data_IF_567724069603
#
_entry.id   IF_567724069603
#
_cell.length_a   1.000
_cell.length_b   1.000
_cell.length_c   1.000
_cell.angle_alpha   90.00
_cell.angle_beta   90.00
_cell.angle_gamma   90.00
#
_symmetry.space_group_name_H-M   'P 1'
#
loop_
_entity.id
_entity.type
_entity.pdbx_description
1 polymer ?
#
# COMPACT_ATOMS: atom_id res chain seq x y z
N UNK A 1 -15.63 12.23 -18.64
CA UNK A 1 -15.07 11.43 -18.31
C UNK A 1 -15.56 11.30 -16.59
N UNK A 2 -16.10 10.19 -16.73
CA UNK A 2 -16.91 10.00 -15.17
C UNK A 2 -16.39 8.63 -14.85
N UNK A 3 -15.97 7.54 -15.81
CA UNK A 3 -15.98 6.42 -15.54
C UNK A 3 -14.69 5.50 -14.42
N UNK A 4 -13.76 6.84 -13.78
CA UNK A 4 -12.52 6.90 -13.23
C UNK A 4 -12.32 7.15 -12.31
N UNK A 5 -13.27 7.24 -11.57
CA UNK A 5 -13.57 7.97 -9.90
C UNK A 5 -13.98 6.31 -8.99
N UNK A 6 -14.40 5.03 -9.51
CA UNK A 6 -15.38 4.32 -8.66
C UNK A 6 -14.64 3.01 -8.15
N UNK A 7 -13.39 2.92 -8.36
CA UNK A 7 -12.04 1.85 -7.89
C UNK A 7 -10.66 2.15 -7.79
N UNK A 8 -10.91 2.46 -6.86
CA UNK A 8 -9.36 3.02 -5.69
C UNK A 8 -8.53 1.99 -5.30
N UNK A 9 -8.35 1.10 -5.52
CA UNK A 9 -7.86 -0.03 -4.70
C UNK A 9 -6.07 -0.09 -4.30
N UNK A 10 -6.02 -0.43 -3.30
CA UNK A 10 -4.46 -0.23 -2.58
C UNK A 10 -3.38 -0.88 -2.64
N UNK A 11 -2.34 -0.47 -2.32
CA UNK A 11 -1.11 -0.79 -2.37
C UNK A 11 -0.14 0.48 -2.74
N UNK A 12 -0.36 1.79 -3.34
CA UNK A 12 0.39 2.76 -4.43
C UNK A 12 1.29 3.87 -3.94
N UNK A 13 1.84 3.89 -2.65
CA UNK A 13 2.64 4.53 -2.01
C UNK A 13 4.08 3.89 -2.50
N UNK A 14 4.34 3.07 -2.06
CA UNK A 14 6.12 2.54 -2.34
C UNK A 14 6.41 1.55 -3.50
N UNK A 15 4.82 1.57 -4.04
CA UNK A 15 5.40 0.42 -5.54
C UNK A 15 4.60 1.20 -6.77
N UNK A 16 5.66 1.84 -7.42
CA UNK A 16 4.96 2.43 -9.42
C UNK A 16 4.14 1.26 -9.24
N UNK A 17 3.35 2.02 -9.23
CA UNK A 17 1.72 2.20 -9.75
C UNK A 17 1.14 2.07 -11.19
N UNK A 18 1.32 1.86 -12.02
CA UNK A 18 1.06 2.48 -13.77
C UNK A 18 -0.44 2.16 -13.51
N UNK A 19 -1.05 3.20 -13.96
CA UNK A 19 -2.96 3.11 -13.94
C UNK A 19 -3.58 3.39 -13.16
N UNK A 20 -2.56 3.98 -11.82
CA UNK A 20 -3.34 4.17 -10.91
C UNK A 20 -2.24 5.46 -10.00
N UNK A 21 -1.72 6.80 -11.01
CA UNK A 21 -0.81 7.70 -10.90
C UNK A 21 -1.37 8.49 -9.84
N UNK A 22 -2.83 9.00 -10.05
CA UNK A 22 -3.62 10.16 -9.30
C UNK A 22 -3.95 9.44 -7.69
N UNK A 23 -3.97 8.32 -7.48
CA UNK A 23 -4.04 7.81 -5.77
C UNK A 23 -2.63 6.81 -5.73
N UNK A 24 -1.77 6.96 -6.20
CA UNK A 24 -0.21 6.73 -6.05
C UNK A 24 0.09 8.17 -5.28
N UNK A 25 0.08 9.24 -6.38
CA UNK A 25 0.17 10.47 -6.00
C UNK A 25 -0.37 11.16 -4.72
N UNK A 26 -1.87 10.74 -4.52
CA UNK A 26 -2.51 11.52 -2.97
C UNK A 26 -1.96 10.44 -1.79
N UNK A 27 -1.80 8.91 -2.08
CA UNK A 27 -1.03 8.60 -0.96
C UNK A 27 0.50 8.79 -0.54
N UNK A 28 1.27 9.31 -1.77
CA UNK A 28 2.78 9.88 -1.40
C UNK A 28 2.17 11.16 -0.80
N UNK A 29 1.39 11.68 -1.01
CA UNK A 29 1.37 13.19 -0.26
C UNK A 29 0.72 12.74 0.87
N UNK A 30 -0.16 12.39 1.23
CA UNK A 30 -0.39 12.18 2.75
C UNK A 30 0.77 11.44 3.83
N UNK A 31 1.73 10.23 2.77
CA UNK A 31 2.83 9.84 3.61
C UNK A 31 3.55 10.92 4.13
N UNK A 32 4.04 12.15 3.06
CA UNK A 32 4.99 13.43 3.43
C UNK A 32 4.58 14.39 4.17
N UNK A 33 2.89 14.59 3.95
CA UNK A 33 2.26 15.39 5.27
C UNK A 33 2.35 15.02 6.46
N UNK A 34 2.03 14.20 6.10
CA UNK A 34 2.42 12.72 7.66
C UNK A 34 3.85 12.97 8.74
N UNK A 35 4.84 12.74 7.93
CA UNK A 35 5.96 12.94 8.52
C UNK A 35 6.31 14.17 9.03
N UNK A 36 6.11 15.18 7.78
CA UNK A 36 6.12 16.53 8.53
C UNK A 36 5.45 17.20 9.79
N UNK A 37 4.43 16.42 9.81
CA UNK A 37 3.52 16.99 10.86
C UNK A 37 4.31 16.15 11.98
N UNK A 38 4.71 15.23 12.09
CA UNK A 38 5.78 14.40 12.82
C UNK A 38 6.71 15.03 13.44
N UNK A 39 7.19 15.59 12.61
CA UNK A 39 8.67 16.62 13.04
C UNK A 39 7.80 17.41 13.75
N UNK A 40 7.17 18.07 13.25
CA UNK A 40 6.71 19.78 13.63
C UNK A 40 6.35 19.20 15.25
N UNK A 41 5.61 18.38 15.29
CA UNK A 41 4.03 18.15 16.74
C UNK A 41 5.62 17.12 17.85
N UNK A 42 6.57 16.28 17.08
CA UNK A 42 7.45 15.55 18.17
C UNK A 42 7.86 16.52 19.18
N UNK A 43 8.48 18.21 19.64
CA UNK A 43 8.20 18.87 20.30
C UNK A 43 6.87 19.06 21.61
N UNK A 44 6.04 18.45 20.95
CA UNK A 44 4.92 18.30 21.82
C UNK A 44 4.43 16.97 22.59
N UNK A 45 5.53 16.35 22.49
CA UNK A 45 5.20 15.18 22.38
C UNK A 45 3.71 14.06 21.76
N UNK A 46 3.53 14.64 20.90
CA UNK A 46 2.06 14.35 19.88
C UNK A 46 3.00 13.04 18.81
N UNK A 47 2.62 12.09 18.90
CA UNK A 47 3.04 11.41 17.92
C UNK A 47 2.77 10.90 16.57
N UNK A 48 3.01 11.32 15.27
CA UNK A 48 2.10 11.32 14.33
C UNK A 48 2.72 9.77 13.38
N UNK A 49 2.15 8.67 13.16
CA UNK A 49 2.88 7.40 12.34
C UNK A 49 1.32 7.48 10.96
N UNK A 50 2.58 7.42 10.22
CA UNK A 50 1.97 6.99 8.75
C UNK A 50 1.80 5.02 8.37
N UNK A 51 0.39 4.55 8.34
CA UNK A 51 0.53 3.42 8.18
C UNK A 51 0.29 3.48 6.56
N UNK A 52 1.08 2.21 5.68
CA UNK A 52 1.05 2.13 4.10
C UNK A 52 0.84 1.05 4.20
N UNK A 53 -0.19 -0.24 4.42
CA UNK A 53 -0.38 -1.56 4.46
C UNK A 53 -0.97 -1.80 2.81
N UNK A 54 -0.06 -3.02 2.38
CA UNK A 54 -0.42 -3.76 1.57
C UNK A 54 -1.89 -4.14 1.07
N UNK A 55 -1.92 -5.25 0.76
CA UNK A 55 -3.77 -5.81 0.47
C UNK A 55 -4.23 -6.27 1.97
N UNK A 56 -5.20 -5.53 1.94
CA UNK A 56 -5.95 -6.17 3.48
C UNK A 56 -6.98 -6.78 3.26
N UNK A 57 -7.93 -7.64 3.08
CA UNK A 57 -9.10 -8.36 3.19
C UNK A 57 -10.21 -7.26 3.55
N UNK A 58 -10.67 -6.51 2.80
CA UNK A 58 -11.69 -5.24 3.07
C UNK A 58 -13.10 -4.96 1.69
N UNK A 59 -13.61 -4.79 1.89
CA UNK A 59 -14.79 -4.30 1.01
C UNK A 59 -14.20 -3.38 0.25
N UNK A 60 -13.41 -2.51 0.39
CA UNK A 60 -12.38 -2.01 -0.58
C UNK A 60 -11.60 -2.67 -1.02
N UNK A 61 -10.89 -3.99 -0.61
CA UNK A 61 -9.99 -4.81 -1.87
C UNK A 61 -10.96 -5.86 -2.14
N UNK A 62 -12.41 -6.31 -1.80
CA UNK A 62 -13.33 -7.41 -2.43
C UNK A 62 -12.35 -8.80 -2.31
N UNK A 63 -11.51 -8.93 -1.41
CA UNK A 63 -10.60 -9.62 -1.45
C UNK A 63 -11.81 -10.38 0.09
N UNK A 64 -12.48 -11.85 -0.41
CA UNK A 64 -13.32 -12.07 0.60
C UNK A 64 -12.75 -13.07 1.92
N UNK A 65 -11.20 -13.60 1.44
CA UNK A 65 -10.55 -14.67 2.28
C UNK A 65 -9.42 -14.28 2.88
N UNK A 66 -9.16 -14.00 3.91
CA UNK A 66 -7.83 -13.73 4.60
C UNK A 66 -6.93 -14.44 3.86
N UNK A 67 -6.09 -14.26 3.52
CA UNK A 67 -4.24 -14.88 3.16
C UNK A 67 -3.28 -14.44 3.70
N UNK A 68 -2.47 -14.77 3.69
CA UNK A 68 -1.21 -14.96 4.46
C UNK A 68 -0.67 -13.41 4.13
N UNK A 69 -0.73 -12.93 3.12
CA UNK A 69 -0.50 -11.25 2.26
C UNK A 69 -1.39 -10.56 2.38
N UNK A 70 -3.07 -11.09 2.58
CA UNK A 70 -3.84 -10.26 2.49
C UNK A 70 -4.52 -10.60 4.09
N UNK A 71 -4.31 -9.70 5.17
CA UNK A 71 -5.10 -10.12 6.89
C UNK A 71 -6.10 -9.91 6.74
N UNK A 72 -7.13 -10.43 7.68
CA UNK A 72 -8.48 -9.78 8.18
C UNK A 72 -8.06 -8.76 8.86
N UNK A 73 -9.08 -7.33 8.60
CA UNK A 73 -9.00 -6.00 9.29
C UNK A 73 -8.19 -5.79 10.64
N UNK A 74 -9.37 -6.73 11.58
CA UNK A 74 -9.02 -7.09 13.17
C UNK A 74 -7.46 -7.29 13.02
N UNK A 75 -6.74 -8.57 12.44
CA UNK A 75 -5.64 -8.87 12.99
C UNK A 75 -4.64 -7.70 12.48
N UNK A 76 -5.03 -7.03 11.24
CA UNK A 76 -3.82 -5.98 10.65
C UNK A 76 -3.89 -5.03 12.05
N UNK A 77 -5.18 -4.86 12.64
CA UNK A 77 -4.62 -3.62 13.64
C UNK A 77 -4.09 -3.97 15.04
N UNK A 78 -4.43 -5.43 14.91
CA UNK A 78 -3.38 -5.49 16.30
C UNK A 78 -2.20 -5.86 16.03
N UNK A 79 -1.66 -6.29 15.30
CA UNK A 79 -0.44 -6.29 14.40
C UNK A 79 -0.19 -4.54 14.38
N UNK A 80 -0.75 -3.18 13.56
CA UNK A 80 -0.40 -2.38 13.60
C UNK A 80 -0.14 -1.45 14.76
N UNK A 81 -1.14 -1.91 15.43
CA UNK A 81 -0.81 -0.72 16.92
C UNK A 81 0.58 -0.98 17.38
N UNK A 82 1.18 -2.63 17.58
CA UNK A 82 2.42 -2.67 18.09
C UNK A 82 3.68 -1.99 17.69
N UNK A 83 3.68 -1.50 16.42
CA UNK A 83 4.35 -0.59 16.19
C UNK A 83 4.66 0.75 16.06
N UNK A 84 3.78 1.33 16.90
CA UNK A 84 3.16 2.97 17.01
C UNK A 84 4.27 3.07 17.92
N UNK A 85 5.41 4.04 17.59
CA UNK A 85 5.98 4.97 18.29
C UNK A 85 7.53 4.41 18.01
N UNK A 86 7.68 3.51 17.13
CA UNK A 86 8.90 2.40 16.35
C UNK A 86 9.67 3.15 15.19
N UNK A 87 8.52 3.26 14.50
CA UNK A 87 8.99 4.17 12.90
C UNK A 87 7.78 5.02 12.51
N UNK A 88 8.16 6.80 11.92
CA UNK A 88 7.42 7.18 11.55
C UNK A 88 6.32 7.05 10.25
N UNK A 89 6.88 5.50 9.59
CA UNK A 89 6.21 5.38 8.60
C UNK A 89 6.15 3.56 8.69
N UNK A 90 5.59 2.82 8.28
CA UNK A 90 5.32 1.27 8.47
C UNK A 90 4.06 0.90 7.81
N UNK A 91 4.26 -0.55 7.04
CA UNK A 91 3.29 -1.42 6.60
C UNK A 91 2.43 -1.69 7.65
N UNK A 92 2.95 -1.48 9.10
CA UNK A 92 1.90 -2.58 10.50
C UNK A 92 1.97 -3.19 9.96
N UNK A 93 2.32 -4.45 9.09
CA UNK A 93 1.68 -5.63 8.94
C UNK A 93 3.51 -6.50 8.06
N UNK A 94 3.61 -7.69 8.79
CA UNK A 94 5.06 -8.17 9.21
C UNK A 94 5.09 -8.53 7.79
N UNK A 95 4.39 -9.69 7.15
CA UNK A 95 4.81 -10.33 5.76
C UNK A 95 4.49 -9.16 4.41
N UNK A 96 3.87 -7.94 4.85
CA UNK A 96 3.88 -6.63 4.09
C UNK A 96 5.45 -5.68 4.29
N UNK A 97 5.69 -5.80 5.37
CA UNK A 97 7.17 -5.39 5.34
C UNK A 97 8.06 -6.48 4.54
N UNK A 98 7.88 -7.56 5.01
CA UNK A 98 9.06 -8.48 4.26
C UNK A 98 8.72 -8.35 2.20
N UNK A 99 7.43 -8.21 2.00
CA UNK A 99 7.28 -7.96 0.58
C UNK A 99 8.12 -6.74 -0.21
N UNK A 100 7.71 -5.38 0.50
CA UNK A 100 8.12 -4.49 0.18
C UNK A 100 9.67 -4.24 0.27
N UNK A 101 10.20 -5.40 0.95
CA UNK A 101 11.56 -5.24 0.74
C UNK A 101 12.57 -6.28 0.23
N UNK A 102 11.66 -7.04 -0.35
CA UNK A 102 11.42 -8.12 -1.50
C UNK A 102 11.50 -7.59 -2.91
N UNK A 103 10.96 -6.36 -2.86
CA UNK A 103 10.67 -5.25 -3.81
C UNK A 103 12.12 -4.10 -4.13
N UNK A 104 12.03 -4.03 -3.11
CA UNK A 104 13.11 -3.03 -2.95
C UNK A 104 15.04 -3.91 -3.42
N UNK A 105 14.64 -4.92 -2.92
CA UNK A 105 15.84 -5.63 -3.37
C UNK A 105 15.93 -6.35 -4.59
N UNK A 106 15.02 -6.46 -5.25
CA UNK A 106 14.82 -6.68 -6.61
C UNK A 106 15.19 -5.52 -7.28
N UNK A 107 14.52 -4.54 -6.84
CA UNK A 107 14.60 -3.26 -7.86
C UNK A 107 16.33 -3.14 -7.82
N UNK A 108 16.78 -2.97 -6.62
CA UNK A 108 18.44 -2.61 -6.64
C UNK A 108 19.42 -3.58 -7.36
N UNK A 109 18.87 -5.13 -7.41
CA UNK A 109 19.96 -5.99 -8.31
C UNK A 109 19.26 -5.71 -9.49
N UNK A 110 17.69 -5.14 -9.91
CA UNK A 110 17.50 -5.21 -11.53
C UNK A 110 16.56 -4.56 -12.01
N UNK A 111 16.85 -3.16 -12.02
CA UNK A 111 15.57 -2.21 -11.88
C UNK A 111 14.80 -2.56 -13.82
N UNK A 112 15.48 -3.13 -13.97
CA UNK A 112 14.84 -3.65 -15.63
C UNK A 112 13.67 -4.46 -15.21
N UNK A 113 13.77 -6.16 -14.71
CA UNK A 113 13.11 -6.52 -14.10
C UNK A 113 12.01 -6.22 -13.19
N UNK A 114 12.49 -5.61 -11.92
CA UNK A 114 11.35 -5.45 -11.00
C UNK A 114 10.52 -4.28 -11.91
N UNK A 115 11.05 -3.51 -13.14
CA UNK A 115 9.74 -2.82 -13.59
C UNK A 115 8.89 -3.46 -14.16
N UNK A 116 9.84 -4.59 -15.25
CA UNK A 116 8.66 -5.34 -15.79
C UNK A 116 7.23 -6.00 -14.89
N UNK A 117 8.40 -6.42 -14.14
CA UNK A 117 7.42 -7.66 -13.10
C UNK A 117 6.47 -6.97 -12.91
N UNK A 118 6.62 -5.71 -11.98
CA UNK A 118 5.59 -4.93 -11.18
C UNK A 118 4.31 -4.28 -12.65
N UNK A 119 4.86 -4.06 -14.12
CA UNK A 119 4.19 -3.48 -14.40
C UNK A 119 3.10 -4.73 -14.87
N UNK A 120 3.81 -6.24 -15.14
CA UNK A 120 3.02 -7.05 -15.49
C UNK A 120 2.11 -7.57 -14.55
N UNK A 121 2.54 -7.60 -13.60
CA UNK A 121 1.43 -7.70 -11.93
C UNK A 121 0.25 -6.30 -12.14
N UNK A 122 0.05 -5.72 -12.08
CA UNK A 122 -0.96 -4.23 -12.68
C UNK A 122 -1.64 -4.84 -13.72
N UNK A 123 -0.94 -5.06 -14.97
CA UNK A 123 -1.48 -5.24 -16.35
C UNK A 123 -2.80 -6.95 -15.86
N UNK A 124 -1.95 -7.24 -15.05
CA UNK A 124 -3.04 -8.81 -14.76
C UNK A 124 -4.19 -8.00 -13.91
N UNK A 125 -3.83 -7.81 -12.69
CA UNK A 125 -5.09 -7.52 -11.50
C UNK A 125 -5.68 -6.42 -12.82
N UNK A 126 -5.45 -5.27 -13.28
CA UNK A 126 -6.70 -4.67 -14.43
C UNK A 126 -7.60 -5.59 -14.99
N UNK A 127 -6.36 -6.59 -16.03
CA UNK A 127 -7.43 -7.45 -16.46
C UNK A 127 -8.05 -8.48 -16.14
N UNK A 128 -8.52 -9.06 -14.35
CA UNK A 128 -9.18 -9.56 -13.84
C UNK A 128 -10.07 -8.93 -13.13
N UNK A 129 -9.43 -7.69 -13.06
CA UNK A 129 -10.65 -6.16 -12.42
C UNK A 129 -11.88 -5.66 -13.61
N UNK A 130 -11.38 -5.61 -14.69
CA UNK A 130 -12.55 -5.42 -15.91
C UNK A 130 -13.13 -6.82 -16.23
N UNK A 131 -12.51 -7.48 -16.17
CA UNK A 131 -13.42 -8.83 -16.34
C UNK A 131 -14.74 -9.27 -15.84
N UNK A 132 -14.09 -8.84 -14.32
CA UNK A 132 -15.40 -8.61 -13.32
C UNK A 132 -16.28 -7.56 -13.21
N UNK A 133 -16.28 -6.69 -13.92
CA UNK A 133 -16.83 -5.14 -13.91
C UNK A 133 -17.55 -5.71 -15.79
N UNK A 134 -17.82 -6.50 -16.23
CA UNK A 134 -18.37 -6.87 -17.46
C UNK A 134 -19.77 -8.01 -17.27
N UNK A 135 -19.35 -8.70 -15.90
CA UNK A 135 -20.52 -9.33 -15.58
C UNK A 135 -21.12 -9.04 -14.39
#
# INVERSE_FOLDING_TARGET
MPGMMERRRGGAAQIPSPLLTVYSASKSYVKKFSADLSAEYSKYGITVQCLLPGYVATNMSKIRSSTWMAPLPKKYVEEAMTTIGVKEDTTGYFPHTLMVGVVNALDCISPKLSRWLITRTMLNIRARALRRAVR
#
